data_IF_160667092191
#
_entry.id   IF_160667092191
#
_cell.length_a   1.000
_cell.length_b   1.000
_cell.length_c   1.000
_cell.angle_alpha   90.00
_cell.angle_beta   90.00
_cell.angle_gamma   90.00
#
_symmetry.space_group_name_H-M   'P 1'
#
loop_
_entity.id
_entity.type
_entity.pdbx_description
1 polymer ?
#
# COMPACT_ATOMS: atom_id res chain seq x y z
N UNK A 1 1.50 1.44 0.09
CA UNK A 1 3.09 1.39 -0.55
C UNK A 1 3.02 3.02 -0.77
N UNK A 2 2.34 4.01 -1.17
CA UNK A 2 2.41 5.45 -1.42
C UNK A 2 2.81 6.14 0.15
N UNK A 3 2.21 5.92 1.00
CA UNK A 3 2.70 6.28 2.38
C UNK A 3 3.69 6.03 3.00
N UNK A 4 4.17 5.37 2.64
CA UNK A 4 5.96 4.67 3.48
C UNK A 4 6.76 5.76 2.21
N UNK A 5 6.40 6.01 0.72
CA UNK A 5 7.68 7.05 0.48
C UNK A 5 7.44 8.61 0.49
N UNK A 6 5.84 8.54 1.09
CA UNK A 6 5.37 10.08 1.40
C UNK A 6 6.61 10.04 2.70
N UNK A 7 6.10 9.70 3.79
CA UNK A 7 6.79 9.44 4.76
C UNK A 7 8.43 9.49 5.20
N UNK A 8 9.44 8.96 4.64
CA UNK A 8 10.25 8.90 4.09
C UNK A 8 10.77 10.28 3.78
N UNK A 9 10.06 10.85 3.22
CA UNK A 9 10.55 12.34 2.40
C UNK A 9 9.97 13.48 3.39
N UNK A 10 9.44 13.18 4.74
CA UNK A 10 9.15 13.04 6.03
C UNK A 10 8.06 14.30 5.62
N UNK A 11 7.07 14.09 4.93
CA UNK A 11 5.42 14.50 4.72
C UNK A 11 4.21 13.10 5.17
N UNK A 12 3.25 13.90 5.44
CA UNK A 12 2.17 13.56 5.47
C UNK A 12 1.13 13.39 4.98
N UNK A 13 0.47 12.09 4.11
CA UNK A 13 -0.69 12.76 3.83
C UNK A 13 -2.12 12.22 4.21
N UNK A 14 -3.15 12.86 4.69
CA UNK A 14 -4.07 12.49 5.63
C UNK A 14 -5.62 12.84 4.64
N UNK A 15 -4.84 12.99 2.86
CA UNK A 15 -6.33 12.85 2.19
C UNK A 15 -6.88 11.48 1.66
N UNK A 16 -5.71 10.25 1.50
CA UNK A 16 -5.95 9.19 0.99
C UNK A 16 -7.13 8.62 1.02
N UNK A 17 -8.07 8.32 2.16
CA UNK A 17 -9.34 7.94 2.77
C UNK A 17 -10.76 8.85 1.64
N UNK A 18 -10.29 10.34 1.71
CA UNK A 18 -11.36 11.07 1.01
C UNK A 18 -11.09 10.84 -0.23
N UNK A 19 -9.84 10.93 -0.73
CA UNK A 19 -9.58 10.29 -2.19
C UNK A 19 -10.09 9.11 -2.90
N UNK A 20 -9.91 8.31 -1.98
CA UNK A 20 -10.61 6.82 -2.24
C UNK A 20 -12.23 6.87 -2.72
N UNK A 21 -13.02 7.53 -1.62
CA UNK A 21 -14.20 7.98 -1.70
C UNK A 21 -15.02 8.76 -2.83
N UNK A 22 -13.83 9.94 -2.87
CA UNK A 22 -14.33 10.61 -4.60
C UNK A 22 -13.97 9.98 -5.76
N UNK A 23 -12.70 9.36 -5.53
CA UNK A 23 -12.22 8.53 -7.41
C UNK A 23 -13.35 7.79 -6.65
N UNK A 24 -13.50 7.00 -6.25
CA UNK A 24 -14.32 5.66 -6.20
C UNK A 24 -16.16 6.02 -6.49
N UNK A 25 -16.01 7.21 -6.15
CA UNK A 25 -17.68 7.92 -6.75
C UNK A 25 -17.57 8.01 -8.18
N UNK A 26 -16.91 9.21 -8.31
CA UNK A 26 -16.45 9.29 -10.38
C UNK A 26 -16.58 7.55 -11.08
N UNK A 27 -15.82 6.73 -10.47
CA UNK A 27 -16.14 6.02 -11.21
C UNK A 27 -17.21 4.93 -11.22
N UNK A 28 -18.07 4.91 -10.22
CA UNK A 28 -19.56 4.20 -9.76
C UNK A 28 -20.22 5.34 -10.84
N UNK A 29 -20.05 6.55 -10.81
CA UNK A 29 -21.10 7.74 -11.72
C UNK A 29 -20.80 7.37 -13.06
N UNK A 30 -19.52 7.01 -13.80
CA UNK A 30 -19.30 7.23 -14.64
C UNK A 30 -19.73 5.83 -15.41
N UNK A 31 -20.00 4.63 -14.71
CA UNK A 31 -20.28 3.22 -15.28
C UNK A 31 -21.89 3.50 -15.00
N UNK A 32 -22.41 3.22 -13.42
CA UNK A 32 -24.18 3.44 -13.42
C UNK A 32 -25.33 4.49 -14.30
N UNK A 33 -24.41 5.78 -14.07
CA UNK A 33 -25.66 6.83 -14.51
C UNK A 33 -25.35 6.86 -15.65
N UNK A 34 -23.50 7.33 -15.74
CA UNK A 34 -23.34 7.63 -17.31
C UNK A 34 -23.19 6.67 -18.94
N UNK A 35 -23.45 5.63 -18.27
CA UNK A 35 -23.03 4.07 -19.09
C UNK A 35 -22.09 4.21 -19.62
N UNK A 36 -20.84 4.82 -18.92
CA UNK A 36 -19.21 4.27 -19.54
C UNK A 36 -18.70 2.90 -19.31
N UNK A 37 -18.10 1.93 -20.11
CA UNK A 37 -17.59 0.70 -20.47
C UNK A 37 -16.53 1.01 -18.60
N UNK A 38 -16.72 -0.19 -17.83
CA UNK A 38 -16.24 -0.46 -16.51
C UNK A 38 -14.39 -0.40 -16.96
N UNK A 39 -13.93 -0.77 -17.89
CA UNK A 39 -12.42 -0.80 -18.43
C UNK A 39 -12.42 0.93 -18.52
N UNK A 40 -13.12 1.61 -19.22
CA UNK A 40 -12.28 2.84 -19.72
C UNK A 40 -13.09 3.85 -17.85
N UNK A 41 -13.94 3.63 -17.70
CA UNK A 41 -14.64 4.45 -15.71
C UNK A 41 -12.68 3.75 -15.35
N UNK A 42 -12.54 3.05 -15.08
CA UNK A 42 -11.30 2.36 -14.48
C UNK A 42 -10.26 3.67 -14.89
N UNK A 43 -9.96 3.61 -16.56
CA UNK A 43 -8.57 4.79 -16.90
C UNK A 43 -9.20 5.99 -16.79
N UNK A 44 -10.54 6.72 -16.23
CA UNK A 44 -10.59 7.75 -15.86
C UNK A 44 -10.28 7.87 -14.36
N UNK A 45 -10.76 7.01 -13.57
CA UNK A 45 -10.52 6.64 -12.46
C UNK A 45 -9.01 7.68 -11.88
N UNK A 46 -8.40 6.43 -12.51
CA UNK A 46 -6.55 6.47 -12.81
C UNK A 46 -6.09 8.05 -13.00
N UNK A 47 -6.62 8.21 -14.03
CA UNK A 47 -6.42 9.65 -14.44
C UNK A 47 -6.90 11.01 -13.41
N UNK A 48 -8.15 10.66 -12.67
CA UNK A 48 -8.78 11.85 -11.91
C UNK A 48 -7.72 11.55 -10.60
N UNK A 49 -6.70 10.39 -10.50
CA UNK A 49 -6.31 10.26 -9.52
C UNK A 49 -4.73 10.91 -9.88
N UNK A 50 -4.05 10.68 -10.67
CA UNK A 50 -3.21 11.86 -11.18
C UNK A 50 -3.29 13.29 -11.22
N UNK A 51 -4.51 13.78 -11.77
CA UNK A 51 -4.92 15.28 -11.95
C UNK A 51 -4.95 15.66 -9.89
N UNK A 52 -5.63 14.96 -9.54
CA UNK A 52 -5.39 15.10 -7.96
C UNK A 52 -3.82 15.22 -7.42
N UNK A 53 -3.06 14.14 -7.65
CA UNK A 53 -1.78 14.13 -7.11
C UNK A 53 -1.18 15.51 -7.31
N UNK A 54 -1.04 15.84 -9.01
CA UNK A 54 -0.48 16.90 -9.49
C UNK A 54 -1.00 18.13 -8.59
N UNK A 55 -2.41 18.31 -8.20
CA UNK A 55 -2.61 19.45 -7.47
C UNK A 55 -2.12 19.67 -6.22
N UNK A 56 -2.34 18.15 -5.85
CA UNK A 56 -1.69 17.98 -4.24
C UNK A 56 -0.27 18.38 -4.09
N UNK A 57 0.42 18.09 -5.25
CA UNK A 57 1.92 18.37 -5.46
C UNK A 57 2.47 19.54 -6.00
N UNK A 58 1.50 20.70 -6.44
CA UNK A 58 1.75 21.78 -6.49
C UNK A 58 1.96 22.67 -5.09
N UNK A 59 0.63 22.12 -4.56
CA UNK A 59 0.32 23.44 -3.20
C UNK A 59 1.72 22.94 -2.45
N UNK A 60 2.20 21.89 -2.42
CA UNK A 60 3.22 21.10 -1.36
C UNK A 60 5.36 21.49 -1.84
N UNK A 61 5.21 21.05 -3.21
CA UNK A 61 6.36 21.86 -4.00
C UNK A 61 6.42 23.36 -4.70
N UNK A 62 5.45 23.52 -5.05
CA UNK A 62 5.25 24.54 -5.58
C UNK A 62 5.58 25.98 -5.04
N UNK A 63 4.14 25.92 -4.01
CA UNK A 63 3.81 27.04 -3.31
C UNK A 63 4.81 27.19 -1.99
N UNK A 64 5.00 25.18 -1.33
CA UNK A 64 6.13 25.78 -0.47
C UNK A 64 4.79 25.42 1.36
N UNK A 65 3.63 24.89 0.90
CA UNK A 65 2.76 24.77 1.81
C UNK A 65 3.21 23.45 2.33
N UNK A 66 3.13 22.89 3.84
CA UNK A 66 3.45 21.91 4.39
C UNK A 66 2.74 20.67 4.10
N UNK A 67 3.32 19.41 3.50
CA UNK A 67 2.46 18.41 3.30
C UNK A 67 0.77 17.94 3.94
N UNK A 68 1.28 18.25 5.75
CA UNK A 68 -0.04 17.82 6.08
C UNK A 68 -1.04 18.94 6.26
N UNK A 69 -0.10 19.88 6.16
CA UNK A 69 -2.00 20.91 5.86
C UNK A 69 -2.69 21.11 4.77
N UNK A 70 -2.04 21.14 3.59
CA UNK A 70 -2.24 20.93 2.26
C UNK A 70 -3.34 19.63 1.93
N UNK A 71 -2.95 18.36 2.52
CA UNK A 71 -3.32 17.04 2.57
C UNK A 71 -4.88 16.86 3.69
N UNK A 72 -4.44 17.39 4.46
CA UNK A 72 -5.89 18.17 5.48
C UNK A 72 -6.90 18.56 4.63
N UNK A 73 -6.56 19.96 4.06
CA UNK A 73 -7.54 20.61 3.15
C UNK A 73 -8.33 19.75 1.95
N UNK A 74 -7.17 18.52 1.59
CA UNK A 74 -7.59 18.11 0.30
C UNK A 74 -8.17 16.82 1.20
N UNK A 75 -8.42 16.39 2.55
CA UNK A 75 -9.32 15.48 3.22
C UNK A 75 -10.76 16.33 3.20
N UNK A 76 -10.81 16.99 3.36
CA UNK A 76 -12.19 17.77 3.47
C UNK A 76 -12.61 18.21 2.47
N UNK A 77 -11.96 18.70 1.64
CA UNK A 77 -12.42 19.30 0.05
C UNK A 77 -12.80 17.60 -0.37
N UNK A 78 -12.44 16.55 -0.60
CA UNK A 78 -12.46 15.49 -1.49
C UNK A 78 -13.49 14.84 -0.72
N UNK A 79 -13.26 14.45 0.84
CA UNK A 79 -14.57 14.12 0.90
C UNK A 79 -16.07 15.17 1.10
N UNK A 80 -16.10 15.94 1.00
CA UNK A 80 -17.48 17.02 0.48
C UNK A 80 -17.64 16.67 -0.87
N UNK A 81 -16.71 17.18 -1.26
CA UNK A 81 -17.12 16.09 -2.95
C UNK A 81 -17.17 15.11 -3.48
N UNK A 82 -17.12 14.08 -2.44
CA UNK A 82 -17.58 12.69 -2.21
C UNK A 82 -19.19 12.64 -2.14
N UNK A 83 -19.27 13.45 -1.07
CA UNK A 83 -20.81 13.43 -0.47
C UNK A 83 -21.70 13.93 -1.22
N UNK A 84 -21.20 15.03 -2.11
CA UNK A 84 -22.51 15.76 -3.31
C UNK A 84 -22.33 15.44 -4.05
N UNK A 85 -21.37 14.25 -4.85
CA UNK A 85 -21.25 13.53 -5.59
C UNK A 85 -22.30 12.42 -5.49
N UNK A 86 -21.93 11.46 -4.72
CA UNK A 86 -22.33 9.80 -4.57
C UNK A 86 -23.82 10.09 -4.11
N UNK A 87 -23.60 11.06 -2.98
CA UNK A 87 -25.03 11.29 -2.07
C UNK A 87 -25.11 9.80 -1.20
N UNK A 88 -26.34 9.00 -1.13
CA UNK A 88 -26.75 8.25 -0.42
C UNK A 88 -25.21 7.11 -0.64
N UNK A 89 -25.37 6.69 -2.33
CA UNK A 89 -24.90 5.18 -2.18
C UNK A 89 -25.51 4.70 -3.76
N UNK A 90 -23.95 4.29 -4.95
CA UNK A 90 -24.32 4.05 -6.15
C UNK A 90 -23.91 2.51 -5.93
N UNK A 91 -24.69 1.24 -6.15
CA UNK A 91 -24.62 0.39 -6.17
C UNK A 91 -23.88 0.12 -7.53
N UNK A 92 -22.74 -0.78 -7.45
CA UNK A 92 -22.29 -1.70 -9.23
C UNK A 92 -22.76 -2.38 -9.57
N UNK A 93 -23.40 -2.51 -10.72
CA UNK A 93 -23.79 -3.51 -11.15
C UNK A 93 -22.79 -4.58 -11.96
N UNK A 94 -22.14 -3.95 -12.80
CA UNK A 94 -20.92 -4.66 -13.52
C UNK A 94 -20.39 -6.00 -12.70
N UNK A 95 -20.89 -7.04 -13.22
CA UNK A 95 -19.97 -8.17 -12.65
C UNK A 95 -18.97 -8.34 -12.62
N UNK A 96 -17.89 -8.06 -13.83
CA UNK A 96 -16.77 -8.10 -14.49
C UNK A 96 -16.23 -6.52 -13.80
N UNK A 97 -16.18 -5.47 -13.14
CA UNK A 97 -15.71 -5.04 -12.57
C UNK A 97 -15.79 -5.62 -10.69
N UNK A 98 -16.78 -5.51 -10.33
CA UNK A 98 -17.16 -6.39 -9.34
C UNK A 98 -16.12 -8.13 -9.16
N UNK A 99 -15.71 -8.17 -9.91
CA UNK A 99 -14.35 -9.59 -10.08
C UNK A 99 -13.22 -8.99 -9.82
N UNK A 100 -12.74 -7.90 -10.29
CA UNK A 100 -11.41 -7.67 -10.08
C UNK A 100 -10.77 -7.68 -8.41
N UNK A 101 -11.95 -7.54 -7.32
CA UNK A 101 -11.45 -7.41 -6.16
C UNK A 101 -12.31 -8.79 -5.20
N UNK A 102 -13.07 -9.77 -6.63
CA UNK A 102 -14.10 -11.11 -5.84
C UNK A 102 -13.42 -12.16 -6.25
N UNK A 103 -12.57 -12.32 -7.68
CA UNK A 103 -12.44 -13.50 -8.08
C UNK A 103 -10.95 -13.69 -7.82
N UNK A 104 -10.88 -15.20 -8.37
CA UNK A 104 -9.77 -15.63 -7.66
C UNK A 104 -8.99 -15.61 -9.42
N UNK A 105 -7.19 -16.04 -9.45
CA UNK A 105 -6.81 -16.38 -10.63
C UNK A 105 -7.85 -17.50 -11.53
N UNK A 106 -7.82 -17.86 -13.02
CA UNK A 106 -8.34 -19.04 -12.79
C UNK A 106 -7.65 -20.03 -13.35
N UNK A 107 -7.93 -21.22 -12.40
CA UNK A 107 -7.15 -22.61 -12.66
C UNK A 107 -6.52 -23.12 -13.55
N UNK A 108 -5.78 -22.34 -14.68
CA UNK A 108 -4.72 -23.00 -14.98
C UNK A 108 -4.03 -23.87 -15.63
N UNK A 109 -3.57 -24.07 -14.07
CA UNK A 109 -2.51 -25.17 -13.99
C UNK A 109 -3.48 -26.52 -13.48
N UNK A 110 -4.66 -26.92 -13.27
CA UNK A 110 -5.45 -27.47 -13.10
C UNK A 110 -5.38 -28.03 -11.30
N UNK A 111 -6.11 -29.05 -10.51
CA UNK A 111 -5.80 -29.39 -9.50
C UNK A 111 -5.10 -30.24 -9.01
N UNK A 112 -4.13 -30.45 -8.10
CA UNK A 112 -3.31 -30.89 -7.73
C UNK A 112 -3.57 -31.75 -6.60
N UNK A 113 -4.69 -32.60 -6.58
CA UNK A 113 -5.58 -32.96 -5.18
C UNK A 113 -6.48 -32.47 -4.72
N UNK A 114 -6.81 -31.56 -3.34
CA UNK A 114 -7.54 -30.63 -3.23
C UNK A 114 -6.73 -29.31 -3.15
N UNK A 115 -6.00 -29.25 -3.98
CA UNK A 115 -5.04 -27.71 -4.16
C UNK A 115 -5.11 -27.40 -5.97
N UNK A 116 -4.86 -26.17 -5.41
CA UNK A 116 -4.90 -25.48 -6.87
C UNK A 116 -3.28 -25.03 -7.08
N UNK A 117 -3.23 -26.19 -8.94
CA UNK A 117 -1.80 -26.01 -8.71
C UNK A 117 -0.75 -24.86 -9.13
N UNK A 118 -2.08 -23.96 -9.70
CA UNK A 118 -1.25 -22.08 -9.57
C UNK A 118 -0.60 -21.24 -8.74
N UNK A 119 -1.68 -21.67 -7.49
CA UNK A 119 -1.77 -21.11 -6.14
C UNK A 119 -0.20 -21.94 -5.78
N UNK A 120 -0.13 -23.08 -5.93
CA UNK A 120 1.01 -23.74 -5.60
C UNK A 120 2.46 -23.51 -6.21
N UNK A 121 2.59 -23.32 -7.32
CA UNK A 121 3.25 -22.37 -7.96
C UNK A 121 3.96 -21.33 -7.59
N UNK A 122 2.89 -20.54 -7.44
CA UNK A 122 2.99 -19.16 -7.15
C UNK A 122 4.06 -19.02 -5.66
N UNK A 123 3.26 -20.05 -5.04
CA UNK A 123 3.70 -19.71 -3.70
C UNK A 123 5.53 -20.36 -3.47
N UNK A 124 5.90 -21.35 -4.26
CA UNK A 124 7.05 -21.66 -4.30
C UNK A 124 7.50 -20.81 -5.03
N UNK A 125 7.73 -20.19 -6.26
CA UNK A 125 8.08 -18.81 -6.87
C UNK A 125 8.21 -18.13 -5.47
N UNK A 126 7.23 -17.91 -4.96
CA UNK A 126 7.84 -16.83 -3.85
C UNK A 126 8.84 -17.17 -2.70
N UNK A 127 9.08 -18.50 -2.18
CA UNK A 127 9.75 -18.78 -1.12
C UNK A 127 11.10 -18.84 -2.00
N UNK A 128 11.52 -19.50 -3.20
CA UNK A 128 12.45 -19.55 -3.99
C UNK A 128 12.94 -17.76 -4.78
N UNK A 129 12.30 -16.89 -4.69
CA UNK A 129 12.72 -15.96 -4.91
C UNK A 129 13.21 -14.89 -3.64
N UNK A 130 12.52 -15.46 -2.72
CA UNK A 130 12.94 -14.52 -1.23
C UNK A 130 14.10 -15.50 -1.19
N UNK A 131 14.35 -16.76 -0.82
CA UNK A 131 15.59 -17.42 -0.17
C UNK A 131 16.90 -16.37 -1.24
N UNK A 132 16.84 -17.10 -2.61
CA UNK A 132 17.67 -16.36 -3.81
C UNK A 132 18.10 -14.79 -3.61
N UNK A 133 17.04 -13.70 -3.06
CA UNK A 133 16.99 -12.54 -2.45
C UNK A 133 18.29 -12.52 -1.23
N UNK A 134 18.06 -12.62 -0.30
CA UNK A 134 18.78 -13.14 0.78
C UNK A 134 20.28 -13.54 0.67
N UNK A 135 20.23 -14.77 -0.28
CA UNK A 135 21.70 -15.37 -0.09
C UNK A 135 22.41 -14.34 -1.59
N UNK A 136 21.54 -13.58 -2.30
CA UNK A 136 22.74 -12.58 -3.44
C UNK A 136 22.86 -11.59 -2.26
N UNK A 137 22.08 -10.97 -1.53
CA UNK A 137 22.06 -10.09 -0.70
C UNK A 137 23.56 -10.55 0.32
N UNK A 138 23.67 -11.66 0.97
CA UNK A 138 24.55 -12.05 1.30
C UNK A 138 26.24 -12.32 0.63
N UNK A 139 26.27 -12.41 -0.42
CA UNK A 139 27.11 -12.95 -1.64
C UNK A 139 27.92 -11.28 -2.18
N UNK A 140 26.53 -9.76 -2.08
CA UNK A 140 27.20 -8.77 -2.22
C UNK A 140 27.77 -8.23 -1.17
N UNK A 141 27.69 -8.74 -0.22
CA UNK A 141 28.11 -8.14 1.31
C UNK A 141 29.44 -9.04 1.05
N UNK A 142 29.85 -9.76 1.04
CA UNK A 142 31.22 -9.79 0.91
C UNK A 142 31.63 -9.84 0.25
N UNK A 143 31.46 -10.02 -1.56
CA UNK A 143 31.94 -9.24 -2.36
C UNK A 143 32.69 -7.85 -2.16
N UNK A 144 31.99 -6.79 -1.16
CA UNK A 144 32.66 -5.98 -0.78
C UNK A 144 33.20 -5.37 0.67
N UNK A 145 33.90 -6.90 0.50
CA UNK A 145 34.68 -7.06 1.72
C UNK A 145 34.43 -6.73 3.20
N UNK A 146 33.02 -6.68 3.52
CA UNK A 146 32.43 -6.64 4.57
C UNK A 146 32.01 -7.61 5.09
N UNK A 147 31.90 -8.28 6.34
CA UNK A 147 31.37 -9.53 7.08
C UNK A 147 29.93 -9.34 7.05
N UNK A 148 29.67 -10.71 6.28
CA UNK A 148 28.09 -10.74 6.18
C UNK A 148 27.11 -11.56 7.31
N UNK A 149 26.34 -11.87 7.39
CA UNK A 149 25.60 -12.39 8.48
C UNK A 149 25.89 -13.70 8.88
N UNK A 150 26.06 -13.60 10.01
CA UNK A 150 26.11 -15.39 9.87
C UNK A 150 24.98 -16.19 9.19
N UNK A 151 25.56 -17.29 8.54
CA UNK A 151 25.32 -18.32 7.77
C UNK A 151 23.99 -19.23 8.69
N UNK A 152 23.71 -19.14 9.79
CA UNK A 152 22.57 -19.62 10.76
C UNK A 152 21.29 -18.88 10.55
N UNK A 153 21.67 -17.14 10.84
CA UNK A 153 20.73 -15.97 10.65
C UNK A 153 20.01 -15.77 9.32
N UNK A 154 20.75 -16.36 8.10
CA UNK A 154 20.32 -15.61 6.78
C UNK A 154 19.75 -17.28 6.61
N UNK A 155 19.89 -18.48 7.24
CA UNK A 155 18.91 -19.42 7.19
C UNK A 155 18.00 -19.80 7.99
N UNK A 156 17.53 -19.41 9.09
CA UNK A 156 16.52 -19.01 10.06
C UNK A 156 15.40 -18.06 9.19
N UNK A 157 16.05 -17.04 8.96
CA UNK A 157 15.25 -15.64 8.19
C UNK A 157 14.59 -16.48 6.69
N UNK A 158 15.24 -17.33 6.08
CA UNK A 158 14.73 -18.42 5.31
C UNK A 158 13.48 -18.95 5.47
N UNK A 159 14.03 -19.82 6.67
CA UNK A 159 12.83 -20.94 6.97
C UNK A 159 11.54 -19.94 7.87
N UNK A 160 12.17 -18.71 8.21
CA UNK A 160 10.70 -18.15 9.00
C UNK A 160 9.66 -18.08 7.98
N UNK A 161 10.73 -17.21 7.30
CA UNK A 161 9.36 -16.44 5.79
C UNK A 161 8.91 -18.02 5.17
N UNK A 162 9.67 -19.02 4.60
CA UNK A 162 9.06 -20.18 3.90
C UNK A 162 7.98 -20.77 4.69
N UNK A 163 8.31 -21.20 5.72
CA UNK A 163 6.89 -21.03 6.67
C UNK A 163 5.60 -20.68 6.17
N UNK A 164 5.66 -19.39 6.56
CA UNK A 164 4.80 -17.90 6.45
C UNK A 164 4.14 -18.45 5.38
N UNK A 165 5.01 -18.21 3.93
CA UNK A 165 4.48 -18.08 2.37
C UNK A 165 4.11 -19.48 2.43
N UNK A 166 4.67 -20.85 3.14
CA UNK A 166 4.05 -22.27 2.59
C UNK A 166 2.25 -22.10 3.38
N UNK A 167 2.20 -21.71 4.39
CA UNK A 167 1.09 -21.54 5.29
C UNK A 167 -0.24 -20.79 4.52
N UNK A 168 0.38 -19.65 4.15
CA UNK A 168 -0.51 -18.82 3.63
C UNK A 168 -1.12 -19.46 1.84
N UNK A 169 -0.11 -19.79 1.56
CA UNK A 169 -0.14 -20.73 -0.05
C UNK A 169 -1.17 -22.25 0.48
N UNK A 170 -1.14 -22.65 1.32
CA UNK A 170 -1.86 -24.18 1.36
C UNK A 170 -3.10 -23.13 1.69
N UNK A 171 -3.72 -22.29 2.92
CA UNK A 171 -5.00 -21.46 2.98
C UNK A 171 -5.58 -20.85 1.73
N UNK A 172 -4.74 -20.36 0.72
CA UNK A 172 -5.28 -20.28 -0.61
C UNK A 172 -5.07 -21.16 -1.65
N UNK A 173 -4.69 -22.10 -1.74
CA UNK A 173 -4.58 -23.71 -2.64
C UNK A 173 -5.23 -23.72 -2.41
N UNK A 174 -6.35 -24.24 -0.86
CA UNK A 174 -7.41 -24.64 -0.76
C UNK A 174 -8.51 -24.71 -0.86
N UNK A 175 -8.82 -23.10 -0.83
CA UNK A 175 -9.96 -22.32 -0.71
C UNK A 175 -10.85 -22.00 -2.18
N UNK A 176 -10.13 -22.52 -2.84
CA UNK A 176 -10.67 -22.63 -5.03
C UNK A 176 -12.12 -23.32 -5.16
N UNK A 177 -12.41 -23.00 -6.32
CA UNK A 177 -13.24 -23.54 -6.70
C UNK A 177 -13.43 -24.38 -7.86
N UNK A 178 -14.28 -25.35 -8.43
CA UNK A 178 -13.94 -25.88 -9.67
C UNK A 178 -13.37 -25.27 -11.01
N UNK A 179 -13.79 -23.99 -11.01
CA UNK A 179 -13.71 -23.19 -12.39
C UNK A 179 -12.58 -21.62 -12.04
N UNK A 180 -12.12 -22.03 -10.53
CA UNK A 180 -11.70 -20.73 -9.99
C UNK A 180 -10.30 -21.13 -9.04
N UNK A 181 -8.86 -20.63 -9.52
CA UNK A 181 -7.88 -20.69 -8.39
C UNK A 181 -8.31 -20.38 -6.98
N UNK A 182 -7.50 -20.65 -6.21
CA UNK A 182 -6.91 -19.98 -4.62
C UNK A 182 -6.68 -18.80 -4.68
N UNK A 183 -5.97 -18.48 -5.59
CA UNK A 183 -5.24 -16.62 -5.47
C UNK A 183 -6.19 -16.11 -5.90
N UNK A 184 -6.64 -14.60 -4.98
CA UNK A 184 -7.13 -13.57 -5.68
C UNK A 184 -6.49 -12.84 -6.54
N UNK A 185 -7.18 -12.10 -7.26
CA UNK A 185 -6.86 -11.22 -8.09
C UNK A 185 -6.66 -10.04 -7.63
N UNK A 186 -6.89 -9.67 -6.09
CA UNK A 186 -6.35 -8.49 -5.55
C UNK A 186 -4.70 -8.46 -4.90
N UNK A 187 -4.77 -9.95 -4.78
CA UNK A 187 -3.27 -10.26 -3.80
C UNK A 187 -1.87 -10.07 -4.99
N UNK A 188 -2.71 -10.59 -6.77
CA UNK A 188 -1.65 -10.24 -7.87
C UNK A 188 -1.46 -8.73 -7.96
N UNK A 189 -2.50 -8.06 -7.90
CA UNK A 189 -2.78 -6.53 -8.22
C UNK A 189 -1.53 -5.79 -7.06
N UNK A 190 -1.79 -5.87 -5.96
CA UNK A 190 -0.92 -5.93 -4.42
C UNK A 190 0.44 -6.39 -4.42
N UNK A 191 0.71 -7.14 -5.01
CA UNK A 191 2.25 -8.09 -5.70
C UNK A 191 2.61 -7.52 -6.81
N UNK A 192 2.16 -7.05 -7.41
CA UNK A 192 2.76 -6.11 -8.34
C UNK A 192 3.13 -4.75 -8.10
N UNK A 193 1.87 -3.99 -7.73
CA UNK A 193 2.58 -2.42 -7.14
C UNK A 193 3.67 -2.67 -5.86
N UNK A 194 3.88 -3.77 -5.03
CA UNK A 194 4.54 -4.06 -4.20
C UNK A 194 6.36 -4.23 -4.94
N UNK A 195 6.50 -4.82 -6.10
CA UNK A 195 7.77 -5.66 -6.90
C UNK A 195 7.73 -4.01 -7.62
N UNK A 196 6.88 -3.53 -7.98
CA UNK A 196 6.78 -2.14 -8.86
C UNK A 196 7.48 -1.12 -8.31
N UNK A 197 6.91 -0.89 -6.77
CA UNK A 197 7.22 0.33 -5.88
C UNK A 197 8.66 0.21 -5.27
N UNK A 198 8.90 -0.78 -4.94
CA UNK A 198 10.47 -1.65 -4.50
C UNK A 198 11.26 -1.75 -5.12
N UNK A 199 11.52 -1.84 -6.64
CA UNK A 199 12.43 -1.70 -7.67
C UNK A 199 12.19 0.02 -7.61
N UNK A 200 11.21 1.01 -7.56
CA UNK A 200 11.56 2.25 -7.91
C UNK A 200 12.31 2.72 -6.95
N UNK A 201 11.89 2.27 -5.43
CA UNK A 201 12.23 3.20 -4.33
C UNK A 201 14.14 2.76 -4.11
N UNK A 202 14.04 1.10 -4.58
CA UNK A 202 15.63 0.51 -4.52
C UNK A 202 16.49 0.86 -5.40
N UNK A 203 16.05 1.03 -6.52
CA UNK A 203 16.95 0.51 -7.59
C UNK A 203 17.11 1.88 -8.65
N UNK A 204 15.56 3.04 -8.77
CA UNK A 204 16.11 4.12 -9.38
C UNK A 204 16.59 5.41 -8.79
N UNK A 205 17.10 6.36 -9.58
CA UNK A 205 17.38 7.51 -9.20
C UNK A 205 16.27 8.61 -8.01
N UNK A 206 15.25 8.14 -8.67
CA UNK A 206 14.26 8.84 -7.75
C UNK A 206 13.95 8.03 -6.49
N UNK A 207 14.03 7.45 -6.06
CA UNK A 207 14.26 6.09 -5.07
C UNK A 207 15.08 6.92 -4.38
N UNK A 208 16.39 6.86 -4.40
CA UNK A 208 17.71 7.34 -3.90
C UNK A 208 17.49 8.72 -3.44
N UNK A 209 16.94 9.70 -4.15
CA UNK A 209 16.73 11.24 -4.15
C UNK A 209 15.86 11.31 -2.71
N UNK A 210 14.32 10.55 -2.96
CA UNK A 210 13.70 10.73 -1.64
C UNK A 210 14.00 10.03 -0.45
N UNK A 211 14.92 9.21 -0.30
CA UNK A 211 15.84 8.70 1.34
C UNK A 211 16.84 9.68 1.30
N UNK A 212 16.99 10.44 0.68
CA UNK A 212 18.36 11.99 0.54
C UNK A 212 17.36 12.58 1.49
N UNK A 213 16.30 13.25 0.51
CA UNK A 213 15.69 14.30 1.32
C UNK A 213 15.16 14.15 2.43
N UNK A 214 14.54 12.96 2.68
CA UNK A 214 14.09 12.65 4.28
C UNK A 214 15.36 12.46 5.30
N UNK A 215 16.95 12.07 4.79
CA UNK A 215 17.46 12.22 5.50
C UNK A 215 17.94 13.16 6.18
N UNK A 216 18.28 14.38 5.18
CA UNK A 216 18.44 15.66 5.37
C UNK A 216 18.01 16.79 4.20
N UNK A 217 17.29 17.26 4.33
CA UNK A 217 16.83 18.20 2.98
C UNK A 217 18.12 19.07 2.80
N UNK A 218 18.93 20.04 3.58
CA UNK A 218 19.28 20.72 3.17
C UNK A 218 20.85 20.40 2.48
N UNK A 219 21.41 18.71 3.24
CA UNK A 219 22.27 18.57 2.66
C UNK A 219 22.19 17.85 0.93
N UNK A 220 20.82 17.33 1.12
CA UNK A 220 20.44 16.89 -0.67
C UNK A 220 20.45 18.10 -1.41
N UNK A 221 19.67 19.33 -1.18
CA UNK A 221 20.25 20.36 -2.09
C UNK A 221 21.33 20.80 -2.24
N UNK A 222 22.34 20.79 -1.39
CA UNK A 222 23.92 21.31 -1.21
C UNK A 222 24.38 20.12 -2.68
N UNK A 223 23.57 18.87 -2.29
CA UNK A 223 24.07 17.89 -3.73
C UNK A 223 23.41 17.86 -4.79
N UNK A 224 22.78 19.29 -5.11
CA UNK A 224 22.24 19.54 -6.39
C UNK A 224 20.85 18.86 -6.67
N UNK A 225 20.13 18.14 -5.91
CA UNK A 225 18.73 17.44 -5.46
C UNK A 225 17.86 18.16 -5.48
N UNK A 226 16.59 18.50 -6.77
CA UNK A 226 15.68 19.17 -7.03
C UNK A 226 14.40 18.85 -5.71
N UNK A 227 14.39 18.97 -4.45
CA UNK A 227 13.86 18.70 -3.56
C UNK A 227 11.83 18.65 -4.02
N UNK A 228 11.99 19.78 -4.76
CA UNK A 228 10.79 20.09 -5.23
C UNK A 228 10.56 18.99 -6.26
N UNK A 229 10.82 18.63 -7.26
CA UNK A 229 10.38 18.12 -7.94
C UNK A 229 10.37 16.60 -7.27
N UNK A 230 11.27 16.17 -6.41
CA UNK A 230 10.89 15.04 -5.36
C UNK A 230 9.47 15.12 -4.58
N UNK A 231 9.65 16.20 -3.98
CA UNK A 231 7.95 16.17 -3.32
C UNK A 231 6.99 16.51 -4.50
N UNK A 232 6.99 16.70 -5.70
CA UNK A 232 5.35 17.03 -6.43
C UNK A 232 5.00 15.45 -7.24
N UNK A 233 6.68 14.91 -7.25
CA UNK A 233 6.13 13.62 -7.92
C UNK A 233 5.85 12.59 -6.95
N UNK A 234 6.50 12.52 -5.72
CA UNK A 234 5.80 11.59 -4.03
C UNK A 234 4.05 11.89 -3.90
N UNK A 235 3.43 13.17 -4.51
CA UNK A 235 2.13 13.17 -4.34
C UNK A 235 1.95 13.11 -5.47
N UNK A 236 2.27 13.06 -6.66
CA UNK A 236 1.31 12.49 -7.91
C UNK A 236 1.29 11.03 -7.82
N UNK A 237 2.59 10.46 -7.65
CA UNK A 237 2.38 8.83 -6.85
C UNK A 237 1.63 8.52 -6.33
N UNK A 238 1.22 9.20 -4.99
CA UNK A 238 0.01 9.02 -4.48
C UNK A 238 -1.69 9.05 -4.31
N UNK A 239 -1.43 10.16 -5.49
CA UNK A 239 -2.70 10.37 -5.96
C UNK A 239 -3.07 8.82 -6.81
N UNK A 240 -1.81 8.41 -7.89
CA UNK A 240 -2.16 7.52 -8.75
C UNK A 240 -2.42 5.98 -7.62
N UNK A 241 -1.94 5.97 -6.41
CA UNK A 241 -2.18 4.98 -5.79
C UNK A 241 -3.24 5.02 -5.10
N UNK A 242 -3.92 5.66 -5.06
CA UNK A 242 -4.91 6.31 -4.25
C UNK A 242 -6.15 5.77 -4.99
N UNK A 243 -6.01 6.00 -6.54
CA UNK A 243 -6.95 6.21 -7.36
C UNK A 243 -7.54 3.86 -7.36
N UNK A 244 -5.69 3.66 -7.57
CA UNK A 244 -5.88 2.06 -7.30
C UNK A 244 -6.71 1.29 -6.55
N UNK A 245 -6.64 1.95 -5.45
CA UNK A 245 -7.02 1.88 -3.64
C UNK A 245 -8.61 1.88 -3.87
N UNK A 246 -8.90 3.19 -4.41
CA UNK A 246 -10.50 3.54 -4.93
C UNK A 246 -11.08 2.46 -5.81
N UNK A 247 -10.33 1.60 -7.05
CA UNK A 247 -11.00 0.88 -7.95
C UNK A 247 -11.15 -0.64 -6.82
N UNK A 248 -10.07 -0.89 -6.34
CA UNK A 248 -9.65 -2.10 -5.53
C UNK A 248 -11.10 -1.86 -4.52
N UNK A 249 -11.21 -0.85 -3.87
CA UNK A 249 -12.22 -0.78 -2.80
C UNK A 249 -13.58 -0.67 -3.05
N UNK A 250 -13.81 -0.24 -4.57
CA UNK A 250 -15.19 0.04 -4.83
C UNK A 250 -15.58 -0.98 -5.73
N UNK A 251 -14.85 -2.56 -6.63
CA UNK A 251 -15.22 -3.47 -6.74
C UNK A 251 -15.18 -4.15 -5.56
N UNK A 252 -14.73 -4.34 -4.29
CA UNK A 252 -15.02 -5.12 -3.19
C UNK A 252 -16.38 -4.72 -2.65
N UNK A 253 -16.86 -3.43 -2.25
CA UNK A 253 -17.89 -3.19 -1.47
C UNK A 253 -19.14 -3.43 -2.56
N UNK A 254 -18.88 -3.29 -3.50
CA UNK A 254 -19.52 -2.98 -4.62
C UNK A 254 -21.08 -1.78 -4.52
N UNK A 255 -20.34 -1.18 -4.30
CA UNK A 255 -20.96 -0.11 -3.82
C UNK A 255 -20.31 1.63 -3.59
N UNK A 256 -20.26 2.73 -4.39
CA UNK A 256 -19.58 3.85 -3.72
C UNK A 256 -20.59 4.32 -2.59
N UNK A 257 -19.68 4.87 -1.77
CA UNK A 257 -20.52 5.42 -0.90
C UNK A 257 -19.36 6.52 -0.14
N UNK A 258 -19.69 7.44 0.07
CA UNK A 258 -19.26 9.16 0.89
C UNK A 258 -18.68 8.65 1.92
N UNK A 259 -18.64 7.67 2.64
CA UNK A 259 -17.69 7.19 3.73
C UNK A 259 -16.73 6.10 3.65
N UNK A 260 -16.99 5.76 1.87
CA UNK A 260 -15.96 4.78 1.58
C UNK A 260 -14.23 5.52 2.15
N UNK A 261 -13.42 4.52 2.55
CA UNK A 261 -11.83 4.66 2.95
C UNK A 261 -12.35 5.62 4.09
N UNK A 262 -13.17 5.55 5.01
CA UNK A 262 -12.60 6.54 6.26
C UNK A 262 -11.93 5.66 7.09
N UNK A 263 -10.63 6.46 7.87
CA UNK A 263 -9.50 6.29 8.00
C UNK A 263 -8.58 5.67 7.95
N UNK A 264 -8.49 4.94 6.48
CA UNK A 264 -7.02 4.54 5.65
C UNK A 264 -5.83 5.32 5.86
N UNK A 265 -6.49 6.74 6.06
CA UNK A 265 -4.80 7.20 6.00
C UNK A 265 -4.32 7.19 7.26
N UNK A 266 -5.32 6.73 8.46
CA UNK A 266 -4.31 6.47 10.03
C UNK A 266 -4.50 5.17 9.68
N UNK A 267 -4.90 3.73 9.48
CA UNK A 267 -4.42 2.68 8.55
C UNK A 267 -2.66 2.78 7.76
N UNK A 268 -2.62 3.15 7.32
CA UNK A 268 -1.84 3.53 6.19
C UNK A 268 -0.67 4.19 6.87
N UNK A 269 -1.12 4.97 8.05
CA UNK A 269 0.29 5.42 8.39
C UNK A 269 1.04 4.89 9.54
N UNK A 270 -0.33 3.91 10.28
CA UNK A 270 0.37 2.96 11.42
C UNK A 270 1.01 1.56 10.58
N UNK A 271 0.22 1.34 9.72
CA UNK A 271 1.21 0.50 9.18
C UNK A 271 2.29 0.70 8.70
N UNK A 272 2.61 1.98 8.44
CA UNK A 272 4.32 2.28 7.74
C UNK A 272 4.98 2.17 9.11
N UNK A 273 4.48 2.73 10.29
CA UNK A 273 5.53 2.61 11.49
C UNK A 273 5.83 1.67 11.96
N UNK A 274 4.29 1.09 12.07
CA UNK A 274 4.72 -0.72 12.73
C UNK A 274 5.58 -1.47 11.55
N UNK A 275 5.92 -1.33 9.82
CA UNK A 275 6.70 -1.56 9.13
C UNK A 275 8.19 -1.21 9.34
N UNK A 276 8.40 -0.02 10.70
CA UNK A 276 9.85 0.49 10.66
C UNK A 276 10.35 1.54 9.92
N UNK A 277 8.88 2.41 9.41
CA UNK A 277 9.06 3.51 8.81
C UNK A 277 9.66 4.82 9.91
N UNK A 278 10.76 5.15 9.78
CA UNK A 278 10.58 6.21 11.00
C UNK A 278 10.13 7.72 11.12
N UNK A 279 9.64 8.47 11.87
CA UNK A 279 8.90 9.59 12.00
C UNK A 279 9.93 10.76 11.55
N UNK A 280 11.28 10.53 11.58
CA UNK A 280 12.08 11.56 11.55
C UNK A 280 12.41 11.61 9.72
N UNK A 281 12.14 10.57 9.47
CA UNK A 281 12.37 10.55 7.80
C UNK A 281 13.45 9.83 7.30
N UNK A 282 13.75 9.57 5.95
CA UNK A 282 15.06 8.88 5.37
C UNK A 282 15.05 7.52 5.98
N UNK A 283 14.77 6.79 6.65
CA UNK A 283 14.72 5.48 6.81
C UNK A 283 12.86 4.48 6.16
N UNK A 284 12.59 3.17 5.97
CA UNK A 284 11.44 3.00 5.16
C UNK A 284 11.44 1.77 4.18
N UNK A 285 11.07 1.00 4.44
CA UNK A 285 10.72 0.05 3.39
C UNK A 285 9.42 -0.01 2.66
N UNK A 286 9.42 -0.54 1.30
CA UNK A 286 8.26 -1.14 0.90
C UNK A 286 7.49 -2.20 1.60
N UNK A 287 8.43 -3.35 1.40
CA UNK A 287 8.01 -4.82 2.40
C UNK A 287 7.65 -4.56 3.73
N UNK A 288 8.80 -3.49 4.85
CA UNK A 288 8.21 -3.32 6.19
C UNK A 288 6.91 -2.96 6.09
N UNK A 289 6.63 -1.89 5.53
CA UNK A 289 4.77 -1.16 4.99
C UNK A 289 3.87 -2.46 4.94
N UNK A 290 4.33 -2.95 3.78
CA UNK A 290 3.41 -4.54 3.79
C UNK A 290 3.10 -5.29 5.11
N UNK A 291 3.97 -5.50 5.63
CA UNK A 291 4.00 -6.26 6.92
C UNK A 291 3.25 -5.90 7.70
N UNK A 292 3.53 -4.06 8.05
CA UNK A 292 2.55 -3.41 9.10
C UNK A 292 1.19 -3.40 8.11
N UNK A 293 0.69 -3.40 7.41
CA UNK A 293 -0.24 -3.04 6.74
C UNK A 293 -1.22 -4.58 6.59
N UNK A 294 -0.73 -5.80 6.89
CA UNK A 294 -0.84 -6.98 7.04
C UNK A 294 -1.45 -7.25 8.77
N UNK A 295 -0.28 -6.96 9.90
CA UNK A 295 -0.65 -6.94 10.95
C UNK A 295 -1.99 -5.57 10.91
N UNK A 296 -2.01 -4.36 10.70
CA UNK A 296 -3.12 -3.42 10.96
C UNK A 296 -4.43 -4.40 10.09
N UNK A 297 -4.23 -4.79 8.81
CA UNK A 297 -5.25 -5.88 8.48
C UNK A 297 -5.91 -6.76 9.50
N UNK A 298 -4.97 -7.41 10.01
CA UNK A 298 -5.32 -8.94 11.07
C UNK A 298 -6.30 -7.98 11.91
N UNK A 299 -5.36 -6.95 13.23
CA UNK A 299 -6.18 -6.64 14.16
C UNK A 299 -7.56 -5.84 13.58
N UNK A 300 -7.77 -5.15 12.56
CA UNK A 300 -8.90 -4.84 11.96
C UNK A 300 -10.09 -6.02 11.66
N UNK A 301 -9.82 -6.74 11.06
CA UNK A 301 -10.88 -8.20 10.48
C UNK A 301 -10.81 -8.90 12.10
N UNK A 302 -9.97 -9.02 12.54
CA UNK A 302 -10.02 -9.96 14.33
C UNK A 302 -10.97 -9.17 15.03
N UNK A 303 -10.71 -8.46 15.55
CA UNK A 303 -11.77 -7.00 16.34
C UNK A 303 -13.00 -7.53 15.42
N UNK A 304 -13.35 -6.86 14.38
CA UNK A 304 -14.68 -6.81 13.80
C UNK A 304 -15.80 -8.65 14.04
N UNK A 305 -14.45 -9.92 13.38
CA UNK A 305 -14.88 -10.95 13.73
C UNK A 305 -15.31 -11.17 14.92
N UNK A 306 -14.80 -10.55 16.28
CA UNK A 306 -15.02 -10.61 17.32
C UNK A 306 -16.05 -10.03 18.30
N UNK A 307 -16.77 -9.44 16.95
CA UNK A 307 -17.74 -8.33 17.45
C UNK A 307 -17.37 -7.09 18.24
N UNK A 308 -16.63 -6.46 18.05
CA UNK A 308 -15.64 -5.56 19.36
C UNK A 308 -16.41 -4.28 18.70
N UNK A 309 -17.03 -3.24 19.70
CA UNK A 309 -17.28 -1.70 18.97
C UNK A 309 -16.89 -1.39 18.30
N UNK A 310 -17.29 -0.68 17.07
CA UNK A 310 -16.11 0.58 16.28
C UNK A 310 -15.68 1.32 17.14
N UNK A 311 -16.10 1.77 18.38
CA UNK A 311 -15.07 2.95 19.12
C UNK A 311 -14.16 2.23 19.98
N UNK A 312 -14.35 1.13 19.99
CA UNK A 312 -13.34 0.44 20.74
C UNK A 312 -11.96 0.11 19.82
N UNK A 313 -12.40 -0.56 18.28
CA UNK A 313 -11.69 -0.61 17.36
C UNK A 313 -10.71 0.86 17.52
N UNK A 314 -10.91 2.01 17.46
CA UNK A 314 -10.30 3.08 16.77
C UNK A 314 -9.59 3.24 18.52
N UNK A 315 -9.78 3.26 19.57
CA UNK A 315 -9.04 3.47 20.34
C UNK A 315 -8.24 2.55 20.17
N UNK A 316 -8.32 1.00 20.28
CA UNK A 316 -7.05 0.24 20.40
C UNK A 316 -5.88 0.28 19.17
N UNK A 317 -6.73 1.13 17.81
CA UNK A 317 -5.85 1.59 16.58
C UNK A 317 -4.60 2.39 16.96
N UNK A 318 -5.49 3.84 17.48
CA UNK A 318 -4.93 4.92 18.27
C UNK A 318 -3.47 4.54 19.00
N UNK A 319 -3.89 2.86 19.83
CA UNK A 319 -2.74 2.91 21.29
C UNK A 319 -2.02 1.90 20.19
N UNK A 320 -2.03 1.62 19.21
CA UNK A 320 -0.85 0.31 18.77
C UNK A 320 -0.03 1.78 17.76
N UNK A 321 -0.79 2.74 17.29
CA UNK A 321 -0.03 3.66 16.39
C UNK A 321 1.12 4.65 17.01
N UNK A 322 0.32 4.53 18.46
CA UNK A 322 1.05 5.42 19.57
C UNK A 322 2.10 4.55 19.92
N UNK A 323 2.12 3.37 20.39
CA UNK A 323 3.13 2.55 20.96
C UNK A 323 4.15 2.08 19.82
N UNK A 324 3.73 2.07 18.76
CA UNK A 324 4.82 1.95 17.49
C UNK A 324 5.18 2.94 17.59
N UNK A 325 5.43 4.69 17.49
CA UNK A 325 5.67 5.52 17.38
C UNK A 325 6.75 5.74 18.73
N UNK A 326 6.58 5.72 19.69
CA UNK A 326 6.84 5.39 20.73
C UNK A 326 8.18 4.56 21.37
N UNK A 327 7.83 3.41 20.19
CA UNK A 327 9.14 1.94 20.25
C UNK A 327 10.11 3.01 19.35
N UNK A 328 9.31 3.18 18.19
CA UNK A 328 10.96 3.70 17.31
C UNK A 328 11.72 4.66 17.74
N UNK A 329 11.18 5.61 18.08
CA UNK A 329 11.81 6.50 19.18
C UNK A 329 13.01 6.54 20.40
N UNK A 330 12.24 5.55 21.17
CA UNK A 330 13.05 4.98 21.82
C UNK A 330 14.24 4.47 21.82
N UNK A 331 14.11 3.24 21.04
CA UNK A 331 14.87 2.78 20.25
C UNK A 331 16.44 3.26 19.55
N UNK A 332 15.75 4.25 18.93
CA UNK A 332 17.21 5.97 18.43
C UNK A 332 17.53 6.45 19.46
N UNK A 333 17.21 6.64 20.65
CA UNK A 333 17.70 7.44 21.84
C UNK A 333 18.35 6.50 22.39
N UNK A 334 18.56 5.20 22.65
CA UNK A 334 19.62 4.65 23.07
C UNK A 334 20.63 3.89 22.18
N UNK A 335 20.45 4.24 20.97
CA UNK A 335 21.57 4.25 19.72
C UNK A 335 22.59 5.68 19.62
N UNK A 336 21.91 6.72 20.06
CA UNK A 336 22.55 8.13 20.02
C UNK A 336 23.29 8.29 21.50
#
# INVERSE_FOLDING_TARGET
IGMVMVIIATHIDLSVGSLVAFIGGVCALLMERAGVNWMLAIVIALVVGLIVGVWQGFWVAVIGIPGFITTLAGMLIFRGLATVIVGESVPITSLEFRGIARNYLPNILGWWGPFDGLTIVLGILCIVGFAWSQLRKRARVAKVGLVPEPMSLTVLKIVLAAVVIAFVTYLLASSGNADQGGTPIMLVIVGVLVFIYNFILTKTVFGRHVYAVGGNRKAAILSGINTRRVDFLLFVHMGFLSAVAAVCMLSRLASATAQAGMEFEMDAIAACFIGGTAVTGGIGTIPGAVIGAFVMGVINQGLSIMGVDTAVVKTIKGLVLLLAVAVDIMSKRKKS
#
